data_IF_426060279483
#
_entry.id   IF_426060279483
#
_cell.length_a   1.000
_cell.length_b   1.000
_cell.length_c   1.000
_cell.angle_alpha   90.00
_cell.angle_beta   90.00
_cell.angle_gamma   90.00
#
_symmetry.space_group_name_H-M   'P 1'
#
loop_
_entity.id
_entity.type
_entity.pdbx_description
1 polymer ?
#
# COMPACT_ATOMS: atom_id res chain seq x y z
N UNK A 1 -16.48 2.32 7.38
CA UNK A 1 -15.18 2.24 7.35
C UNK A 1 -14.83 0.53 8.23
N UNK A 2 -14.07 -0.02 7.28
CA UNK A 2 -13.56 -1.60 7.99
C UNK A 2 -12.14 -1.55 8.07
N UNK A 3 -11.53 -1.88 9.09
CA UNK A 3 -9.80 -1.63 9.15
C UNK A 3 -9.37 -3.02 9.46
N UNK A 4 -9.66 -3.79 8.71
CA UNK A 4 -8.61 -5.06 9.28
C UNK A 4 -7.02 -5.58 8.52
N UNK A 5 -6.55 -6.21 9.96
CA UNK A 5 -5.08 -5.89 10.25
C UNK A 5 -4.18 -5.79 11.57
N UNK A 6 -3.56 -5.85 11.73
CA UNK A 6 -2.48 -4.94 13.11
C UNK A 6 -1.11 -4.96 12.82
N UNK A 7 -0.08 -3.94 13.19
CA UNK A 7 0.49 -2.72 12.79
C UNK A 7 0.99 -1.98 14.16
N UNK A 8 2.10 -2.17 14.10
CA UNK A 8 3.00 -1.49 15.21
C UNK A 8 2.89 0.31 14.66
N UNK A 9 2.64 0.84 13.25
CA UNK A 9 2.89 2.46 12.53
C UNK A 9 1.59 3.14 12.98
N UNK A 10 1.73 3.73 14.08
CA UNK A 10 0.77 5.20 14.44
C UNK A 10 0.07 5.92 13.49
N UNK A 11 1.01 6.27 13.07
CA UNK A 11 1.10 7.38 12.20
C UNK A 11 -0.25 7.16 11.06
N UNK A 12 0.26 5.78 10.22
CA UNK A 12 -0.56 5.09 9.31
C UNK A 12 -1.98 5.08 9.87
N UNK A 13 -2.34 4.19 10.70
CA UNK A 13 -3.27 3.66 11.55
C UNK A 13 -4.42 5.33 12.07
N UNK A 14 -3.62 6.53 12.21
CA UNK A 14 -4.14 7.68 12.70
C UNK A 14 -4.58 8.17 10.93
N UNK A 15 -3.97 8.21 10.39
CA UNK A 15 -4.52 8.59 9.17
C UNK A 15 -5.72 8.05 8.66
N UNK A 16 -5.49 6.66 8.26
CA UNK A 16 -6.49 5.86 8.30
C UNK A 16 -7.86 5.58 8.77
N UNK A 17 -7.89 6.38 10.66
CA UNK A 17 -9.28 6.35 10.95
C UNK A 17 -9.24 7.41 10.97
N UNK A 18 -8.73 8.68 10.65
CA UNK A 18 -9.31 9.75 11.23
C UNK A 18 -9.01 11.04 10.08
N UNK A 19 -8.24 10.60 9.00
CA UNK A 19 -8.07 11.44 8.21
C UNK A 19 -8.66 10.83 6.54
N UNK A 20 -9.32 9.46 6.95
CA UNK A 20 -9.40 9.08 5.61
C UNK A 20 -10.40 10.09 4.73
N UNK A 21 -10.85 10.65 4.66
CA UNK A 21 -11.82 11.42 4.30
C UNK A 21 -11.52 12.24 3.80
N UNK A 22 -10.45 13.37 4.11
CA UNK A 22 -9.46 14.03 3.51
C UNK A 22 -8.31 13.52 2.38
N UNK A 23 -7.92 11.89 2.81
CA UNK A 23 -7.33 11.62 1.55
C UNK A 23 -7.97 10.86 0.06
N UNK A 24 -9.31 10.40 0.37
CA UNK A 24 -9.83 10.10 -0.33
C UNK A 24 -10.45 11.63 -1.41
N UNK A 25 -10.69 12.59 -0.72
CA UNK A 25 -10.47 13.98 -1.64
C UNK A 25 -9.69 14.40 -2.24
N UNK A 26 -8.44 14.16 -1.76
CA UNK A 26 -6.98 14.10 -2.24
C UNK A 26 -7.03 13.89 -3.50
N UNK A 27 -7.39 12.29 -3.37
CA UNK A 27 -7.34 11.59 -4.29
C UNK A 27 -8.66 11.33 -5.54
N UNK A 28 -9.13 12.52 -5.24
CA UNK A 28 -10.38 12.85 -6.72
C UNK A 28 -11.56 11.60 -6.15
N UNK A 29 -11.56 11.03 -5.32
CA UNK A 29 -12.54 9.62 -4.76
C UNK A 29 -13.44 10.27 -4.07
N UNK A 30 -14.82 9.88 -4.80
CA UNK A 30 -15.96 9.83 -4.15
C UNK A 30 -16.60 9.19 -3.44
N UNK A 31 -15.87 7.83 -2.79
CA UNK A 31 -16.65 6.86 -2.34
C UNK A 31 -17.14 7.27 -0.86
N UNK A 32 -18.12 6.80 -0.39
CA UNK A 32 -18.54 6.83 1.00
C UNK A 32 -17.66 6.09 1.92
N UNK A 33 -17.33 6.68 2.97
CA UNK A 33 -16.20 6.00 3.96
C UNK A 33 -16.98 4.65 4.72
N UNK A 34 -18.02 5.39 4.49
CA UNK A 34 -18.96 3.56 5.16
C UNK A 34 -18.77 2.42 4.31
N UNK A 35 -18.38 2.34 2.88
CA UNK A 35 -18.14 1.58 1.90
C UNK A 35 -16.57 1.09 1.48
N UNK A 36 -15.59 1.79 2.05
CA UNK A 36 -14.25 1.80 2.02
C UNK A 36 -13.93 0.75 2.97
N UNK A 37 -13.29 -0.49 2.98
CA UNK A 37 -12.46 -1.46 3.81
C UNK A 37 -10.90 -1.33 3.20
N UNK A 38 -10.34 -1.43 4.60
CA UNK A 38 -8.85 -1.12 4.66
C UNK A 38 -8.06 -2.40 5.35
N UNK A 39 -7.32 -2.60 4.49
CA UNK A 39 -5.91 -4.12 4.85
C UNK A 39 -4.89 -2.86 5.49
N UNK A 40 -4.74 -3.08 6.71
CA UNK A 40 -4.06 -2.51 7.22
C UNK A 40 -2.31 -3.35 8.11
N UNK A 41 -1.77 -3.04 7.46
CA UNK A 41 -0.06 -3.74 7.03
C UNK A 41 0.03 -5.11 6.91
N UNK A 42 -1.14 -5.67 5.67
CA UNK A 42 -0.74 -6.79 5.02
C UNK A 42 0.84 -7.79 4.82
N UNK A 43 1.06 -8.75 5.08
CA UNK A 43 2.11 -8.61 4.85
C UNK A 43 1.96 -9.84 3.76
N UNK A 44 3.34 -10.11 2.75
CA UNK A 44 3.18 -11.19 1.93
C UNK A 44 5.19 -11.64 2.23
N UNK A 45 5.47 -11.82 3.45
CA UNK A 45 6.92 -12.15 3.46
C UNK A 45 7.76 -11.16 3.51
N UNK A 46 9.02 -10.54 4.52
CA UNK A 46 9.73 -9.84 4.36
C UNK A 46 11.03 -10.43 4.42
N UNK A 47 11.49 -11.53 3.93
CA UNK A 47 12.74 -11.94 4.04
C UNK A 47 12.84 -12.29 2.08
N UNK A 48 12.63 -12.32 0.97
CA UNK A 48 12.30 -12.42 -0.58
C UNK A 48 12.92 -12.03 -1.00
N UNK A 49 14.19 -12.39 -1.34
CA UNK A 49 15.12 -12.18 -2.17
C UNK A 49 15.04 -12.19 -3.80
N UNK A 50 15.49 -12.27 -4.92
CA UNK A 50 15.49 -12.86 -6.00
C UNK A 50 15.08 -14.24 -6.33
N UNK A 51 14.34 -14.90 -6.87
CA UNK A 51 13.90 -15.97 -6.79
C UNK A 51 12.88 -16.31 -5.79
N UNK A 52 12.58 -15.57 -4.96
CA UNK A 52 11.22 -16.28 -3.56
C UNK A 52 10.01 -15.79 -4.33
N UNK A 53 9.09 -16.16 -3.56
CA UNK A 53 8.18 -15.93 -3.60
C UNK A 53 7.26 -14.72 -2.90
N UNK A 54 8.21 -14.59 -1.99
CA UNK A 54 7.69 -13.62 -0.83
C UNK A 54 8.06 -12.33 -1.33
N UNK A 55 7.11 -11.05 -1.28
CA UNK A 55 7.57 -9.77 -1.84
C UNK A 55 7.11 -8.78 -1.31
N UNK A 56 7.12 -8.70 -0.18
CA UNK A 56 7.20 -7.12 1.14
C UNK A 56 5.79 -7.39 1.90
N UNK A 57 5.77 -6.18 2.50
CA UNK A 57 4.93 -5.41 3.22
C UNK A 57 4.13 -4.02 2.47
N UNK A 58 3.16 -3.79 2.66
CA UNK A 58 2.25 -2.59 2.50
C UNK A 58 1.87 -1.60 4.22
N UNK A 59 2.11 -0.75 3.91
CA UNK A 59 1.52 -0.12 5.25
C UNK A 59 -0.09 -0.06 4.90
N UNK A 60 -0.62 -0.19 3.86
CA UNK A 60 -1.84 -0.27 3.97
C UNK A 60 -2.68 -0.64 2.29
N UNK A 61 -3.98 -1.59 2.29
CA UNK A 61 -4.20 -1.75 0.96
C UNK A 61 -5.83 -1.04 1.25
N UNK A 62 -5.84 0.10 0.47
CA UNK A 62 -7.12 0.53 0.35
C UNK A 62 -8.18 0.45 -0.67
N UNK A 63 -9.65 -0.38 -0.45
CA UNK A 63 -10.33 -0.74 -0.67
C UNK A 63 -11.43 0.83 -0.93
N UNK A 64 -11.87 1.28 -2.08
CA UNK A 64 -13.25 2.11 -2.26
C UNK A 64 -13.99 1.97 -3.22
N UNK A 65 -14.97 2.61 -3.71
CA UNK A 65 -15.77 1.96 -4.60
C UNK A 65 -15.52 1.62 -5.89
N UNK A 66 -14.60 2.31 -6.26
CA UNK A 66 -13.87 1.72 -7.62
C UNK A 66 -12.59 1.53 -7.81
N UNK A 67 -11.68 1.74 -6.95
CA UNK A 67 -10.45 2.10 -6.83
C UNK A 67 -9.47 1.00 -5.67
N UNK A 68 -8.54 0.53 -6.03
CA UNK A 68 -7.65 -0.23 -4.91
C UNK A 68 -6.18 0.78 -4.93
N UNK A 69 -6.13 1.00 -3.35
CA UNK A 69 -5.16 2.00 -3.53
C UNK A 69 -3.95 0.83 -2.79
N UNK A 70 -2.75 1.30 -3.34
CA UNK A 70 -1.57 0.39 -3.05
C UNK A 70 -0.68 1.16 -1.41
N UNK A 71 -0.83 1.13 -0.83
CA UNK A 71 -0.26 2.63 0.57
C UNK A 71 0.87 2.37 0.74
N UNK A 72 1.87 3.29 1.10
CA UNK A 72 3.11 3.37 1.74
C UNK A 72 3.33 4.70 2.49
N UNK A 73 3.77 4.45 3.66
CA UNK A 73 3.57 5.30 4.37
C UNK A 73 5.22 5.96 4.47
N UNK A 74 5.57 7.19 5.24
CA UNK A 74 6.79 7.39 5.10
C UNK A 74 6.85 8.81 6.26
N UNK A 75 7.73 9.32 6.94
CA UNK A 75 8.22 10.01 8.01
C UNK A 75 9.16 10.92 7.94
N UNK A 76 9.49 12.65 8.48
CA UNK A 76 11.21 12.68 8.83
C UNK A 76 11.63 12.17 9.26
N UNK A 77 11.44 10.72 10.18
CA UNK A 77 12.55 10.10 10.70
C UNK A 77 12.99 8.95 9.70
N UNK A 78 11.95 8.89 8.85
CA UNK A 78 12.76 7.32 7.58
C UNK A 78 13.72 7.84 7.10
N UNK A 79 14.68 6.57 6.62
CA UNK A 79 15.53 6.71 6.25
C UNK A 79 15.91 7.18 4.78
N UNK A 80 14.73 7.37 3.89
CA UNK A 80 14.64 8.01 2.60
C UNK A 80 15.11 9.60 2.40
N UNK A 81 15.94 9.50 1.16
CA UNK A 81 16.15 10.54 0.74
C UNK A 81 15.17 11.81 0.47
N UNK A 82 15.35 12.87 0.81
CA UNK A 82 14.33 13.67 0.09
C UNK A 82 15.26 14.66 -0.10
N UNK A 83 15.13 14.50 -1.73
CA UNK A 83 15.97 16.20 -2.35
C UNK A 83 15.03 16.92 -3.09
N UNK A 84 15.00 18.14 -2.96
CA UNK A 84 14.25 19.27 -3.87
C UNK A 84 12.27 19.03 -3.80
N UNK A 85 12.06 18.26 -2.50
CA UNK A 85 10.25 17.89 -2.68
C UNK A 85 10.39 16.46 -3.69
N UNK A 86 11.62 15.73 -4.01
CA UNK A 86 11.27 14.40 -4.16
C UNK A 86 12.04 13.11 -3.06
N UNK A 87 10.78 12.48 -3.01
CA UNK A 87 11.61 11.42 -1.92
C UNK A 87 11.80 9.80 -2.89
N UNK A 88 12.99 9.77 -2.25
CA UNK A 88 13.15 8.49 -3.14
C UNK A 88 13.14 7.24 -2.28
N UNK A 89 12.28 6.68 -2.99
CA UNK A 89 12.04 4.85 -2.41
C UNK A 89 12.40 4.04 -3.42
N UNK A 90 12.83 2.62 -2.65
CA UNK A 90 13.72 1.47 -3.14
C UNK A 90 13.10 0.89 -4.01
N UNK A 91 13.88 0.49 -4.63
CA UNK A 91 13.33 -0.78 -5.93
C UNK A 91 12.32 -1.85 -5.22
N UNK A 92 12.62 -2.44 -4.63
CA UNK A 92 11.64 -3.71 -4.12
C UNK A 92 10.73 -2.89 -3.65
N UNK A 93 9.89 -1.97 -3.15
CA UNK A 93 9.22 -1.32 -2.51
C UNK A 93 7.84 -0.98 -3.76
N UNK A 94 8.75 -0.90 -5.27
CA UNK A 94 7.86 -0.88 -6.94
C UNK A 94 7.51 -2.73 -7.27
N UNK A 95 8.77 -3.44 -6.84
CA UNK A 95 8.54 -4.70 -7.53
C UNK A 95 7.46 -5.34 -6.62
N UNK A 96 7.45 -4.87 -4.77
CA UNK A 96 6.33 -5.44 -4.62
C UNK A 96 4.76 -4.77 -5.05
N UNK A 97 4.83 -3.52 -5.65
CA UNK A 97 3.31 -3.13 -5.73
C UNK A 97 2.94 -3.47 -7.89
N UNK A 98 4.11 -4.04 -8.26
CA UNK A 98 3.86 -4.86 -9.46
C UNK A 98 3.48 -6.00 -9.66
N UNK A 99 3.64 -6.65 -8.34
CA UNK A 99 3.96 -8.00 -8.23
C UNK A 99 2.33 -8.63 -7.71
N UNK A 100 2.04 -7.08 -6.68
CA UNK A 100 0.55 -7.25 -6.06
C UNK A 100 -0.34 -7.21 -7.42
N UNK A 101 -0.51 -6.13 -7.70
CA UNK A 101 -0.65 -6.00 -9.44
C UNK A 101 -1.19 -6.85 -9.73
N UNK A 102 -0.27 -7.81 -10.74
CA UNK A 102 -0.36 -9.07 -11.09
C UNK A 102 -0.95 -9.64 -10.76
N UNK A 103 -1.22 -10.27 -9.34
CA UNK A 103 -2.03 -11.08 -8.36
C UNK A 103 -3.64 -10.51 -8.59
N UNK A 104 -3.80 -9.46 -8.24
CA UNK A 104 -5.44 -8.55 -8.17
C UNK A 104 -5.48 -8.93 -9.78
N UNK A 105 -5.14 -8.68 -10.94
CA UNK A 105 -5.22 -8.59 -12.07
C UNK A 105 -5.89 -10.13 -12.65
N UNK A 106 -5.14 -10.97 -11.87
CA UNK A 106 -4.79 -12.58 -12.30
C UNK A 106 -6.09 -13.36 -11.76
N UNK A 107 -6.25 -12.74 -10.36
CA UNK A 107 -7.53 -13.28 -9.59
C UNK A 107 -8.80 -13.19 -9.91
N UNK A 108 -8.58 -11.78 -10.23
CA UNK A 108 -9.74 -11.24 -10.61
C UNK A 108 -10.58 -11.76 -12.19
N UNK A 109 -9.87 -11.91 -13.10
CA UNK A 109 -9.29 -12.20 -14.71
C UNK A 109 -9.94 -14.10 -14.60
N UNK A 110 -9.28 -14.80 -13.62
CA UNK A 110 -9.22 -16.59 -13.64
C UNK A 110 -9.42 -17.35 -12.47
N UNK A 111 -9.28 -16.46 -11.32
CA UNK A 111 -9.42 -16.60 -9.78
C UNK A 111 -8.46 -17.97 -9.37
N UNK A 112 -7.43 -17.71 -10.46
CA UNK A 112 -5.92 -18.75 -10.11
C UNK A 112 -4.69 -18.16 -10.25
N UNK A 113 -3.90 -18.70 -10.32
CA UNK A 113 -2.09 -17.80 -10.10
C UNK A 113 -1.25 -18.32 -11.33
N UNK A 114 -1.88 -19.23 -12.39
CA UNK A 114 -1.25 -19.93 -13.18
C UNK A 114 -1.03 -18.65 -14.25
N UNK A 115 -1.37 -17.49 -14.56
CA UNK A 115 -1.23 -16.31 -15.51
C UNK A 115 -0.17 -15.56 -14.96
N UNK A 116 -0.14 -15.35 -13.56
CA UNK A 116 0.70 -14.38 -12.87
C UNK A 116 2.16 -14.00 -13.00
N UNK A 117 2.46 -15.27 -13.54
CA UNK A 117 3.93 -14.95 -14.29
C UNK A 117 4.03 -13.94 -15.74
N UNK A 118 3.02 -14.31 -16.20
CA UNK A 118 2.91 -13.98 -17.79
C UNK A 118 2.59 -12.35 -17.79
N UNK A 119 1.42 -11.85 -16.68
CA UNK A 119 1.03 -11.03 -16.21
C UNK A 119 2.17 -10.02 -15.87
N UNK A 120 3.05 -10.26 -14.65
CA UNK A 120 4.00 -10.11 -14.46
C UNK A 120 5.31 -9.74 -15.48
N UNK A 121 5.61 -10.43 -16.49
CA UNK A 121 6.29 -9.70 -17.60
C UNK A 121 6.05 -8.80 -18.11
N UNK A 122 4.52 -8.89 -18.33
CA UNK A 122 4.18 -7.75 -19.50
C UNK A 122 4.08 -6.32 -18.23
N UNK A 123 4.20 -6.36 -17.38
CA UNK A 123 4.56 -5.23 -16.62
C UNK A 123 5.69 -4.70 -16.26
N UNK A 124 6.81 -5.77 -16.17
CA UNK A 124 8.04 -5.78 -15.94
C UNK A 124 8.87 -6.90 -16.22
N UNK A 125 9.65 -7.03 -17.28
CA UNK A 125 10.33 -7.87 -17.58
C UNK A 125 11.22 -8.70 -16.90
N UNK A 126 11.88 -7.43 -15.91
CA UNK A 126 13.21 -7.79 -15.33
C UNK A 126 12.78 -8.00 -13.65
N UNK A 127 11.28 -8.40 -13.40
CA UNK A 127 11.23 -8.82 -12.11
C UNK A 127 11.30 -10.33 -11.81
N UNK A 128 12.06 -10.68 -11.30
CA UNK A 128 12.57 -12.60 -10.43
C UNK A 128 11.42 -12.76 -9.42
N UNK A 129 10.72 -13.16 -9.45
CA UNK A 129 9.72 -13.72 -8.39
C UNK A 129 9.32 -14.74 -8.77
N UNK A 130 8.66 -15.85 -7.79
CA UNK A 130 8.55 -17.29 -8.04
C UNK A 130 6.82 -17.17 -7.59
N UNK A 131 6.65 -17.56 -8.27
CA UNK A 131 4.84 -18.07 -7.52
C UNK A 131 4.83 -18.81 -6.49
N UNK A 132 3.94 -18.73 -5.19
CA UNK A 132 4.22 -19.38 -3.69
C UNK A 132 3.22 -20.95 -4.40
N UNK A 133 4.15 -21.77 -3.88
CA UNK A 133 3.25 -23.01 -3.54
C UNK A 133 1.58 -23.25 -3.35
N UNK A 134 0.78 -23.95 -3.79
CA UNK A 134 -0.97 -23.34 -3.38
C UNK A 134 -0.57 -24.01 -2.03
N UNK A 135 -0.05 -24.99 -1.55
CA UNK A 135 -0.05 -25.51 0.00
C UNK A 135 0.34 -24.51 0.48
N UNK A 136 1.07 -23.41 0.53
CA UNK A 136 1.97 -22.68 0.98
C UNK A 136 1.16 -21.47 2.20
N UNK A 137 1.72 -21.34 3.45
CA UNK A 137 0.98 -20.50 4.43
C UNK A 137 1.23 -18.99 3.35
N UNK A 138 2.08 -18.83 2.77
CA UNK A 138 1.57 -17.08 1.79
C UNK A 138 0.60 -17.24 0.86
N UNK A 139 0.22 -19.01 0.28
CA UNK A 139 -0.56 -18.46 -1.29
C UNK A 139 -1.86 -18.18 -0.58
N UNK A 140 -1.81 -19.17 0.88
CA UNK A 140 -3.03 -19.27 1.66
C UNK A 140 -4.06 -17.57 1.94
N UNK A 141 -2.42 -16.99 2.75
CA UNK A 141 -3.06 -15.51 2.68
C UNK A 141 -3.33 -14.24 1.88
N UNK A 142 -2.32 -14.79 0.77
CA UNK A 142 -2.93 -13.59 -0.49
C UNK A 142 -4.31 -14.35 -0.90
N UNK A 143 -4.35 -15.60 -0.94
CA UNK A 143 -5.99 -16.19 -1.60
C UNK A 143 -6.74 -15.14 -0.84
N UNK A 144 -6.76 -14.99 0.26
CA UNK A 144 -7.73 -14.87 1.45
C UNK A 144 -7.80 -13.45 1.12
N UNK A 145 -6.83 -12.65 0.97
CA UNK A 145 -6.75 -10.71 0.46
C UNK A 145 -7.32 -10.69 -0.76
N UNK A 146 -7.05 -11.58 -2.10
CA UNK A 146 -6.91 -11.64 -3.47
C UNK A 146 -8.95 -11.69 -3.48
N UNK A 147 -9.42 -12.72 -2.67
CA UNK A 147 -11.06 -12.78 -2.43
C UNK A 147 -11.80 -11.82 -2.01
N UNK A 148 -11.02 -11.32 -0.79
CA UNK A 148 -11.98 -10.53 -0.21
C UNK A 148 -12.08 -9.10 -1.26
N UNK A 149 -10.57 -8.80 -1.82
CA UNK A 149 -10.54 -7.79 -2.82
C UNK A 149 -11.75 -7.67 -3.61
N UNK A 150 -11.88 -9.25 -4.59
CA UNK A 150 -12.89 -9.51 -5.46
C UNK A 150 -14.31 -9.34 -5.01
N UNK A 151 -14.23 -9.86 -3.78
CA UNK A 151 -15.93 -9.67 -3.07
C UNK A 151 -16.46 -8.59 -2.97
N UNK A 152 -15.26 -7.43 -2.31
CA UNK A 152 -15.44 -5.78 -2.44
C UNK A 152 -16.01 -5.26 -3.68
N UNK A 153 -15.45 -5.71 -4.80
CA UNK A 153 -15.38 -4.91 -6.09
C UNK A 153 -16.93 -6.10 -7.15
N UNK A 154 -17.16 -7.01 -6.84
CA UNK A 154 -17.79 -7.91 -7.41
C UNK A 154 -17.24 -8.16 -8.75
N UNK A 155 -17.69 -8.45 -9.70
CA UNK A 155 -17.35 -8.53 -11.56
C UNK A 155 -16.71 -7.16 -11.94
N UNK A 156 -16.41 -6.22 -10.99
CA UNK A 156 -15.83 -4.80 -11.75
C UNK A 156 -14.61 -4.93 -10.96
N UNK A 157 -13.42 -5.21 -11.80
CA UNK A 157 -12.47 -4.74 -11.93
C UNK A 157 -11.74 -3.29 -11.52
N UNK A 158 -10.86 -3.25 -10.47
CA UNK A 158 -10.61 -1.67 -9.44
C UNK A 158 -9.79 -1.41 -10.66
N UNK A 159 -9.49 0.25 -10.22
CA UNK A 159 -8.79 0.56 -10.59
C UNK A 159 -7.12 1.01 -9.24
N UNK A 160 -6.49 0.26 -9.53
CA UNK A 160 -5.45 -0.11 -8.67
C UNK A 160 -4.13 1.39 -9.26
N UNK A 161 -4.04 1.93 -7.84
CA UNK A 161 -3.11 3.25 -7.70
C UNK A 161 -2.58 2.89 -6.93
N UNK A 162 -1.40 3.52 -7.12
CA UNK A 162 -0.15 3.89 -5.75
C UNK A 162 -0.05 4.97 -5.25
N UNK A 163 0.24 4.70 -3.71
CA UNK A 163 -0.38 5.88 -2.94
C UNK A 163 0.84 5.93 -1.75
N UNK A 164 1.46 7.09 -1.62
CA UNK A 164 2.55 7.31 -0.67
C UNK A 164 1.83 7.99 0.43
N UNK A 165 1.74 8.03 1.50
CA UNK A 165 1.15 9.41 2.93
C UNK A 165 2.85 9.56 3.26
N UNK A 166 2.96 10.80 2.93
CA UNK A 166 4.57 11.62 3.59
C UNK A 166 3.34 12.38 5.11
N UNK A 167 4.22 11.84 6.58
CA UNK A 167 3.70 12.41 7.81
C UNK A 167 4.51 13.88 7.69
N UNK A 168 4.01 14.84 8.13
CA UNK A 168 4.84 15.84 8.63
C UNK A 168 4.22 16.45 9.83
N UNK A 169 4.84 16.80 10.92
CA UNK A 169 4.65 17.92 11.99
C UNK A 169 4.93 19.77 11.34
N UNK A 170 3.67 20.29 11.34
CA UNK A 170 4.00 21.86 11.08
C UNK A 170 5.19 22.83 12.16
N UNK A 171 5.81 22.16 13.11
CA UNK A 171 6.68 22.69 13.69
C UNK A 171 8.01 22.82 13.15
N UNK A 172 8.15 21.41 12.13
CA UNK A 172 9.62 20.97 11.49
C UNK A 172 9.68 20.90 10.48
N UNK A 173 8.85 22.03 9.63
CA UNK A 173 8.48 22.57 8.34
C UNK A 173 9.72 23.15 8.09
N UNK A 174 10.42 23.53 9.13
CA UNK A 174 11.79 24.90 8.45
C UNK A 174 12.82 24.10 8.28
N UNK A 175 12.91 22.61 8.70
CA UNK A 175 14.03 21.65 8.27
C UNK A 175 14.13 20.83 6.80
N UNK A 176 13.29 20.52 6.38
CA UNK A 176 13.47 19.98 4.81
C UNK A 176 11.70 20.38 4.31
N UNK A 177 12.13 20.07 2.82
CA UNK A 177 10.86 20.18 1.53
C UNK A 177 9.68 18.89 1.70
N UNK A 178 8.68 19.27 1.76
CA UNK A 178 7.49 18.19 1.68
C UNK A 178 7.62 17.61 0.26
N UNK A 179 7.88 16.80 0.08
CA UNK A 179 7.85 15.76 -0.80
C UNK A 179 6.45 16.12 -1.69
N UNK A 180 6.25 16.05 -3.01
CA UNK A 180 5.37 15.95 -3.99
C UNK A 180 5.61 14.97 -4.95
N UNK A 181 6.43 14.55 -5.31
CA UNK A 181 6.91 13.46 -5.88
C UNK A 181 7.68 12.47 -5.32
N UNK A 182 7.34 11.23 -5.95
CA UNK A 182 8.15 10.00 -5.85
C UNK A 182 9.27 10.07 -6.73
N UNK A 183 10.89 9.34 -6.71
CA UNK A 183 11.50 8.97 -7.15
C UNK A 183 11.63 7.20 -6.79
N UNK A 184 11.63 6.36 -7.90
CA UNK A 184 12.31 4.74 -7.68
C UNK A 184 13.73 4.55 -7.91
N UNK A 185 14.79 4.05 -6.84
CA UNK A 185 15.90 3.71 -7.29
C UNK A 185 15.67 2.47 -7.59
N UNK A 186 16.16 2.76 -9.06
CA UNK A 186 16.17 1.43 -10.10
C UNK A 186 15.46 0.58 -10.26
N UNK A 187 14.72 0.67 -10.76
CA UNK A 187 13.44 -0.64 -11.44
C UNK A 187 12.25 0.50 -12.38
N UNK A 188 11.50 -0.57 -12.35
CA UNK A 188 10.09 -0.11 -13.25
C UNK A 188 9.76 1.00 -12.60
N UNK A 189 9.15 2.12 -13.63
CA UNK A 189 8.62 3.37 -13.59
C UNK A 189 7.04 3.01 -12.67
N UNK A 190 7.24 3.55 -11.70
CA UNK A 190 5.52 3.35 -10.57
C UNK A 190 5.55 4.63 -10.38
N UNK A 191 4.25 5.56 -10.41
CA UNK A 191 3.61 6.64 -10.84
C UNK A 191 3.40 6.71 -9.26
N UNK A 192 3.66 7.54 -7.83
CA UNK A 192 2.77 7.28 -6.73
C UNK A 192 2.14 8.84 -6.09
N UNK A 193 1.22 8.81 -5.81
CA UNK A 193 0.15 9.90 -5.43
C UNK A 193 0.34 10.10 -4.20
N UNK A 194 1.43 11.20 -4.44
CA UNK A 194 2.14 11.66 -2.70
C UNK A 194 0.95 12.42 -2.39
N UNK A 195 0.32 12.12 -0.43
CA UNK A 195 -0.03 12.81 -0.44
C UNK A 195 0.33 13.30 1.53
N UNK A 196 0.48 14.57 1.55
CA UNK A 196 1.29 15.09 2.94
C UNK A 196 0.19 15.33 4.04
N UNK A 197 0.45 14.84 5.21
CA UNK A 197 -0.44 15.29 5.87
C UNK A 197 0.52 15.29 7.44
N UNK A 198 -0.23 16.93 8.08
CA UNK A 198 0.02 17.25 8.78
C UNK A 198 -0.54 16.27 10.13
N UNK A 199 0.32 15.63 10.97
CA UNK A 199 0.09 15.19 12.05
C UNK A 199 0.10 16.23 13.21
N UNK A 200 0.68 17.35 13.58
CA UNK A 200 0.78 18.42 14.40
C UNK A 200 -0.72 18.96 15.20
N UNK A 201 -1.80 18.65 15.16
CA UNK A 201 -2.72 18.48 15.83
C UNK A 201 -3.54 17.53 16.29
N UNK A 202 -2.63 15.90 15.82
CA UNK A 202 -3.40 14.88 16.32
C UNK A 202 -2.85 15.31 18.07
N UNK A 203 -4.32 15.11 18.61
CA UNK A 203 -4.12 14.29 20.19
C UNK A 203 -4.33 13.36 19.93
N UNK A 204 -2.99 13.02 20.18
CA UNK A 204 -2.76 11.50 20.84
C UNK A 204 -3.46 11.74 22.74
N UNK A 205 -4.69 11.16 22.86
CA UNK A 205 -4.48 11.40 24.02
C UNK A 205 -4.48 10.22 24.95
N UNK A 206 -3.50 10.07 25.90
CA UNK A 206 -2.78 9.41 26.56
C UNK A 206 -4.19 8.60 27.01
N UNK A 207 -4.73 7.38 25.96
CA UNK A 207 -5.74 6.49 26.34
C UNK A 207 -4.99 5.20 26.91
N UNK A 208 -5.57 5.15 28.12
CA UNK A 208 -5.74 4.56 29.21
C UNK A 208 -6.17 3.48 28.29
N UNK A 209 -6.20 1.94 28.85
CA UNK A 209 -7.11 0.73 27.92
C UNK A 209 -6.47 0.22 26.87
N UNK A 210 -5.33 -0.66 26.48
CA UNK A 210 -6.25 -2.22 26.74
C UNK A 210 -5.94 -2.58 27.95
N UNK A 211 -7.18 -2.90 28.82
CA UNK A 211 -7.06 -4.01 29.61
C UNK A 211 -7.48 -5.55 28.78
N UNK A 212 -6.66 -6.70 29.12
CA UNK A 212 -6.88 -7.71 28.17
C UNK A 212 -7.84 -8.13 29.34
#
# INVERSE_FOLDING_TARGET
>A
MKIIGYGEDGLTLWALQWKLGHILNQLKDQSDLQECQVFYRPSFGRRGGPGSSQFGEFDFLLLSRDHLYLGESKWKQSSEDITEGVITLRGEQAVRNLVFRAYVEEWFDKGDWAGVPSRLRMLSPSIDKKIPSPKSLLAGNLKSILTMIKTHFGNKKPIIRDVLLYFFHSKEMQKRPIPNKVQVLKGNRIDFTVMALDYSGAVIEDTHYFKL
#
